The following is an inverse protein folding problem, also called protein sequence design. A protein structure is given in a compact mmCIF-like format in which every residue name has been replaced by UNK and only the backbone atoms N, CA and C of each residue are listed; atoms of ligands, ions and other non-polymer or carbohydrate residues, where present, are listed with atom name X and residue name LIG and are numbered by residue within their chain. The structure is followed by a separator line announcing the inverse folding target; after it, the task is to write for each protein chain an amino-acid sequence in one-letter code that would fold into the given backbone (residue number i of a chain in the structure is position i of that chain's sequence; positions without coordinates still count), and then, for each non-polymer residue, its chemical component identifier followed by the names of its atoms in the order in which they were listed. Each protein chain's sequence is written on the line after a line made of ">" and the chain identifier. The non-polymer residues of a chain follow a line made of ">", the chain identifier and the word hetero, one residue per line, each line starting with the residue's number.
data_IF_847461541761
#
_entry.id   IF_847461541761
#
_cell.length_a   1.000
_cell.length_b   1.000
_cell.length_c   1.000
_cell.angle_alpha   90.00
_cell.angle_beta   90.00
_cell.angle_gamma   90.00
#
_symmetry.space_group_name_H-M   'P 1'
#
loop_
_entity.id
_entity.type
_entity.pdbx_description
1 polymer ?
#
# COMPACT_ATOMS: atom_id res chain seq x y z
N UNK A 1 25.20 35.58 55.68
CA UNK A 1 23.90 34.56 55.69
C UNK A 1 23.25 34.40 56.50
N UNK A 2 21.69 33.70 56.52
CA UNK A 2 21.20 34.00 57.21
C UNK A 2 21.25 32.80 58.23
N UNK A 3 22.03 33.20 59.47
CA UNK A 3 21.98 32.03 60.87
C UNK A 3 20.48 31.24 61.16
N UNK A 4 19.93 31.98 60.47
CA UNK A 4 18.08 31.54 61.13
C UNK A 4 17.40 30.49 60.41
N UNK A 5 17.02 29.53 61.25
CA UNK A 5 16.05 28.79 60.46
C UNK A 5 14.64 29.04 60.50
N UNK A 6 14.24 29.12 59.29
CA UNK A 6 12.87 29.32 58.80
C UNK A 6 11.93 28.94 59.79
N UNK A 7 10.48 29.87 59.70
CA UNK A 7 9.41 29.25 61.13
C UNK A 7 8.95 27.37 60.47
N UNK A 8 9.06 26.97 61.62
CA UNK A 8 8.73 25.48 61.27
C UNK A 8 7.41 25.12 60.40
N UNK A 9 5.96 26.21 59.86
CA UNK A 9 5.05 26.22 58.99
C UNK A 9 5.79 26.56 57.74
N UNK A 10 6.32 27.04 57.07
CA UNK A 10 7.35 27.32 56.19
C UNK A 10 8.09 25.93 55.81
N UNK A 11 9.02 25.58 56.98
CA UNK A 11 9.93 24.10 56.32
C UNK A 11 8.84 22.98 56.29
N UNK A 12 7.73 22.92 57.05
CA UNK A 12 6.30 21.76 56.25
C UNK A 12 6.30 22.35 55.43
N UNK A 13 5.65 23.62 55.09
CA UNK A 13 5.43 23.17 53.84
C UNK A 13 6.13 23.32 52.46
N UNK A 14 7.24 23.73 52.84
CA UNK A 14 8.57 23.41 51.68
C UNK A 14 8.73 21.86 51.93
N UNK A 15 8.87 21.25 52.98
CA UNK A 15 8.81 19.62 53.52
C UNK A 15 7.58 18.85 52.37
N UNK A 16 6.69 19.35 52.36
CA UNK A 16 5.27 19.04 51.11
C UNK A 16 5.61 19.26 50.15
N UNK A 17 5.90 20.70 49.83
CA UNK A 17 5.91 20.67 48.41
C UNK A 17 7.69 19.81 47.67
N UNK A 18 8.48 19.68 48.30
CA UNK A 18 9.50 19.05 47.85
C UNK A 18 9.00 17.57 48.31
N UNK A 19 8.26 17.08 48.69
CA UNK A 19 7.64 15.27 48.64
C UNK A 19 8.19 14.95 49.53
N UNK A 20 7.87 13.90 49.83
CA UNK A 20 9.25 12.93 50.38
C UNK A 20 10.04 12.17 49.46
N UNK A 21 11.47 12.37 50.29
CA UNK A 21 12.27 11.89 49.27
C UNK A 21 12.62 10.60 49.73
N UNK A 22 11.85 9.71 49.43
CA UNK A 22 11.52 8.37 49.21
C UNK A 22 12.21 7.48 48.12
N UNK A 23 13.07 7.22 47.93
CA UNK A 23 13.72 6.31 46.78
C UNK A 23 12.29 5.34 45.70
N UNK A 24 12.14 5.98 45.03
CA UNK A 24 10.98 5.52 43.90
C UNK A 24 11.29 4.29 44.14
N UNK A 25 10.09 3.15 44.28
CA UNK A 25 9.49 2.24 44.89
C UNK A 25 9.77 1.58 43.44
N UNK A 26 10.82 0.40 43.44
CA UNK A 26 11.12 0.21 42.05
C UNK A 26 9.87 -0.68 41.43
N UNK A 27 9.07 -1.44 42.25
CA UNK A 27 8.27 -2.44 42.05
C UNK A 27 6.83 -2.33 42.21
N UNK A 28 5.87 -0.99 42.63
CA UNK A 28 4.91 -0.56 42.91
C UNK A 28 4.13 -0.62 41.36
N UNK A 29 3.33 -1.74 40.98
CA UNK A 29 2.76 -1.76 39.92
C UNK A 29 1.43 -0.98 39.58
N UNK A 30 1.32 0.36 40.26
CA UNK A 30 0.88 1.18 40.38
C UNK A 30 1.43 2.24 39.48
N UNK A 31 2.35 2.17 39.43
CA UNK A 31 3.55 3.07 38.69
C UNK A 31 4.09 2.93 37.63
N UNK A 32 3.69 1.51 37.14
CA UNK A 32 4.32 0.79 35.99
C UNK A 32 3.79 1.72 34.57
N UNK A 33 4.40 1.98 33.47
CA UNK A 33 3.02 2.52 32.33
C UNK A 33 2.82 1.52 31.56
N UNK A 34 1.73 1.65 32.39
CA UNK A 34 0.34 0.48 31.32
C UNK A 34 0.72 0.93 29.98
N UNK A 35 1.18 -0.67 29.46
CA UNK A 35 1.38 -0.98 27.83
C UNK A 35 0.38 -0.67 27.36
N UNK A 36 0.74 0.38 25.64
CA UNK A 36 -0.29 0.65 25.35
C UNK A 36 -1.38 0.17 25.12
N UNK A 37 -1.20 -1.33 24.35
CA UNK A 37 -2.32 -1.99 24.23
C UNK A 37 -3.30 -2.29 25.57
N UNK A 38 -3.10 -2.41 26.61
CA UNK A 38 -4.04 -2.09 27.65
C UNK A 38 -4.36 -1.27 28.19
N UNK A 39 -3.79 0.10 27.86
CA UNK A 39 -4.04 1.21 27.61
C UNK A 39 -5.34 1.90 26.48
N UNK A 40 -4.76 1.20 25.50
CA UNK A 40 -6.43 1.32 24.42
C UNK A 40 -7.31 0.22 24.94
N UNK A 41 -6.96 -0.46 25.66
CA UNK A 41 -8.64 -1.39 25.75
C UNK A 41 -9.58 -0.89 27.07
N UNK A 42 -8.51 -0.23 28.12
CA UNK A 42 -9.17 0.29 29.66
C UNK A 42 -9.65 1.80 28.99
N UNK A 43 -8.92 2.21 28.20
CA UNK A 43 -9.79 3.66 27.75
C UNK A 43 -10.81 3.41 26.10
N UNK A 44 -11.21 2.13 26.23
CA UNK A 44 -12.05 2.09 24.92
C UNK A 44 -13.51 2.85 24.48
N UNK A 45 -13.90 2.92 26.51
CA UNK A 45 -15.01 3.46 26.17
C UNK A 45 -15.76 4.74 25.52
N UNK A 46 -14.11 5.92 26.39
CA UNK A 46 -13.49 7.29 26.05
C UNK A 46 -13.13 7.30 24.42
N UNK A 47 -12.53 6.66 24.15
CA UNK A 47 -12.15 6.58 22.89
C UNK A 47 -13.01 6.75 21.65
N UNK A 48 -14.39 5.31 21.93
CA UNK A 48 -15.48 5.38 21.23
C UNK A 48 -16.30 6.61 21.21
N UNK A 49 -16.30 7.19 22.59
CA UNK A 49 -17.51 8.17 23.06
C UNK A 49 -16.64 9.86 21.91
N UNK A 50 -15.41 10.17 22.55
CA UNK A 50 -14.74 10.83 21.72
C UNK A 50 -14.70 10.74 20.20
N UNK A 51 -14.59 9.69 19.32
CA UNK A 51 -15.14 9.30 18.19
C UNK A 51 -16.43 9.99 17.83
N UNK A 52 -17.36 9.30 18.06
CA UNK A 52 -18.94 10.09 18.49
C UNK A 52 -19.10 11.13 18.25
N UNK A 53 -18.68 11.68 19.63
CA UNK A 53 -18.93 12.79 19.54
C UNK A 53 -18.27 13.87 18.24
N UNK A 54 -16.59 13.42 18.47
CA UNK A 54 -16.12 14.03 17.24
C UNK A 54 -16.52 13.44 15.70
N UNK A 55 -17.81 12.40 15.28
CA UNK A 55 -18.12 12.68 14.20
C UNK A 55 -19.49 13.91 14.28
N UNK A 56 -19.91 13.61 15.96
CA UNK A 56 -21.00 14.35 15.47
C UNK A 56 -21.08 16.05 14.99
N UNK A 57 -19.69 16.70 16.16
CA UNK A 57 -18.93 17.88 15.97
C UNK A 57 -18.57 18.02 14.09
N UNK A 58 -18.15 17.13 13.79
CA UNK A 58 -17.84 17.34 12.18
C UNK A 58 -19.13 17.13 11.69
N UNK A 59 -20.44 16.76 11.80
CA UNK A 59 -21.71 16.66 11.17
C UNK A 59 -22.45 18.28 11.14
N UNK A 60 -21.91 18.46 12.38
CA UNK A 60 -22.54 20.05 13.06
C UNK A 60 -21.45 21.34 12.90
N UNK A 61 -20.58 21.27 12.66
CA UNK A 61 -19.66 22.39 12.38
C UNK A 61 -18.97 22.49 10.84
N UNK A 62 -20.16 22.29 9.75
CA UNK A 62 -20.11 21.93 8.57
C UNK A 62 -19.11 23.12 7.94
N UNK A 63 -18.45 24.17 8.46
CA UNK A 63 -17.98 25.28 7.77
C UNK A 63 -16.87 26.10 8.29
N UNK A 64 -16.35 25.63 9.35
CA UNK A 64 -15.03 26.03 9.63
C UNK A 64 -13.99 25.51 10.25
N UNK A 65 -13.00 25.40 9.43
CA UNK A 65 -11.90 25.10 9.51
C UNK A 65 -11.00 25.19 10.81
N UNK A 66 -10.65 24.77 11.90
CA UNK A 66 -9.49 25.27 12.66
C UNK A 66 -9.57 23.61 13.59
N UNK A 67 -8.09 22.94 13.28
CA UNK A 67 -6.99 22.19 14.53
C UNK A 67 -7.31 21.04 14.27
N UNK A 68 -6.21 19.73 14.40
CA UNK A 68 -5.11 19.97 14.02
C UNK A 68 -4.56 18.84 13.86
N UNK A 69 -3.14 18.64 12.90
CA UNK A 69 -2.52 17.60 13.13
C UNK A 69 -2.70 15.96 12.42
N UNK A 70 -3.23 16.09 11.29
CA UNK A 70 -2.81 15.15 10.42
C UNK A 70 -2.78 15.74 9.13
N UNK A 71 -1.64 15.88 8.82
CA UNK A 71 -1.12 16.56 7.07
C UNK A 71 -1.95 15.65 5.65
N UNK A 72 -2.85 16.13 6.11
CA UNK A 72 -3.47 15.38 4.13
C UNK A 72 -2.87 16.85 3.30
N UNK A 73 -2.18 16.58 3.01
CA UNK A 73 -2.54 17.04 1.70
C UNK A 73 -3.93 17.64 1.20
N UNK A 74 -4.40 18.70 1.14
CA UNK A 74 -5.25 19.37 0.69
C UNK A 74 -5.55 19.28 -0.77
N UNK A 75 -6.16 17.80 -1.80
CA UNK A 75 -6.80 18.18 -2.94
C UNK A 75 -8.39 18.43 -2.92
N UNK A 76 -8.35 20.01 -3.51
CA UNK A 76 -9.69 20.08 -3.30
C UNK A 76 -10.11 21.54 -3.56
N UNK A 77 -10.32 22.20 -4.31
CA UNK A 77 -11.05 23.63 -4.74
C UNK A 77 -10.14 24.49 -3.97
N UNK A 78 -8.79 24.87 -3.47
CA UNK A 78 -8.24 26.12 -3.51
C UNK A 78 -6.92 26.46 -4.34
N UNK A 79 -6.32 25.01 -5.30
CA UNK A 79 -5.11 25.07 -5.60
C UNK A 79 -4.97 25.73 -7.24
N UNK A 80 -6.13 25.68 -7.73
CA UNK A 80 -6.29 25.99 -10.00
C UNK A 80 -5.58 27.22 -9.99
N UNK A 81 -5.35 27.92 -9.14
CA UNK A 81 -4.11 29.68 -9.26
C UNK A 81 -2.88 29.33 -9.41
N UNK A 82 -2.07 28.31 -8.64
CA UNK A 82 -0.71 28.35 -8.48
C UNK A 82 -0.02 26.94 -9.05
N UNK A 83 -0.87 26.35 -9.58
CA UNK A 83 0.12 25.10 -11.01
C UNK A 83 0.50 25.64 -11.94
N UNK A 84 -0.66 26.56 -12.32
CA UNK A 84 -0.26 27.65 -13.82
C UNK A 84 0.89 28.36 -13.53
N UNK A 85 1.14 28.80 -12.78
CA UNK A 85 2.45 29.74 -12.23
C UNK A 85 3.78 29.03 -11.97
N UNK A 86 3.98 27.59 -11.36
CA UNK A 86 4.70 26.87 -10.91
C UNK A 86 5.46 26.30 -12.03
N UNK A 87 4.64 25.29 -13.32
CA UNK A 87 5.17 25.27 -14.42
C UNK A 87 5.29 27.19 -15.32
N UNK A 88 5.42 28.03 -14.97
CA UNK A 88 5.43 29.41 -15.71
C UNK A 88 7.28 29.77 -15.83
N UNK A 89 8.15 28.70 -16.51
CA UNK A 89 9.54 29.41 -16.53
C UNK A 89 10.38 28.84 -15.47
N UNK A 90 10.49 27.19 -15.43
CA UNK A 90 11.24 26.54 -14.73
C UNK A 90 12.63 27.45 -15.33
N UNK A 91 13.38 28.06 -15.29
CA UNK A 91 14.63 28.32 -16.14
C UNK A 91 16.04 28.21 -15.19
N UNK A 92 17.52 28.12 -15.57
CA UNK A 92 18.73 28.15 -14.80
C UNK A 92 18.91 29.50 -14.52
N UNK A 93 19.02 29.46 -12.98
CA UNK A 93 19.59 30.64 -12.14
C UNK A 93 20.63 31.06 -12.64
N UNK A 94 21.48 32.42 -13.13
CA UNK A 94 22.38 32.71 -12.65
C UNK A 94 23.65 32.23 -11.78
N UNK A 95 24.61 31.16 -12.22
CA UNK A 95 25.37 30.48 -10.95
C UNK A 95 24.93 29.20 -10.84
N UNK A 96 23.71 28.74 -11.34
CA UNK A 96 23.46 27.54 -11.35
C UNK A 96 23.93 25.96 -11.96
N UNK A 97 24.44 25.60 -11.04
CA UNK A 97 24.89 24.53 -12.38
C UNK A 97 23.91 23.45 -13.14
N UNK A 98 23.93 23.18 -13.61
CA UNK A 98 22.58 22.05 -14.64
C UNK A 98 22.16 21.27 -14.02
N UNK A 99 23.22 20.21 -13.25
CA UNK A 99 22.39 19.32 -11.95
C UNK A 99 21.59 20.01 -11.06
N UNK A 100 22.19 20.90 -10.40
CA UNK A 100 20.80 21.67 -9.47
C UNK A 100 19.77 22.16 -10.25
N UNK A 101 19.90 22.71 -11.42
CA UNK A 101 18.49 22.68 -12.28
C UNK A 101 17.61 21.64 -12.46
N UNK A 102 18.22 20.52 -12.66
CA UNK A 102 17.68 19.13 -12.95
C UNK A 102 16.95 18.84 -11.89
N UNK A 103 17.54 18.44 -10.63
CA UNK A 103 17.29 18.17 -9.14
C UNK A 103 15.94 18.62 -8.99
N UNK A 104 15.81 20.46 -9.11
CA UNK A 104 14.74 21.19 -8.92
C UNK A 104 13.36 21.25 -9.37
N UNK A 105 13.70 20.77 -11.00
CA UNK A 105 12.72 20.38 -11.57
C UNK A 105 12.20 19.19 -11.39
N UNK A 106 12.91 18.09 -11.19
CA UNK A 106 12.47 16.97 -10.69
C UNK A 106 11.47 17.11 -9.12
N UNK A 107 11.98 18.09 -8.40
CA UNK A 107 11.53 18.28 -7.11
C UNK A 107 9.97 19.30 -7.18
N UNK A 108 10.04 19.81 -8.03
CA UNK A 108 8.82 20.94 -8.79
C UNK A 108 7.85 19.48 -9.30
N UNK A 109 8.53 18.81 -10.34
CA UNK A 109 7.51 18.01 -11.39
C UNK A 109 6.86 16.67 -10.48
N UNK A 110 7.88 16.26 -9.00
CA UNK A 110 7.49 15.16 -8.31
C UNK A 110 6.24 14.82 -7.68
N UNK A 111 5.65 16.02 -7.08
CA UNK A 111 4.16 15.90 -6.52
C UNK A 111 3.23 15.52 -7.47
N UNK A 112 3.66 16.61 -8.44
CA UNK A 112 2.21 16.06 -9.78
C UNK A 112 2.25 14.90 -10.67
N UNK A 113 3.82 14.13 -10.95
CA UNK A 113 3.91 13.11 -10.86
C UNK A 113 3.63 11.92 -10.30
N UNK A 114 3.49 12.10 -8.62
CA UNK A 114 3.03 11.47 -7.34
C UNK A 114 1.68 11.18 -6.96
N UNK A 115 0.96 12.48 -7.69
CA UNK A 115 -0.81 12.70 -7.73
C UNK A 115 -1.34 12.02 -8.81
N UNK A 116 -0.82 11.92 -9.97
CA UNK A 116 -1.35 11.16 -11.37
C UNK A 116 -0.78 9.87 -11.13
N UNK A 117 -0.15 9.18 -10.50
CA UNK A 117 0.43 7.50 -10.14
C UNK A 117 -0.53 7.35 -9.22
N UNK A 118 -0.89 8.29 -8.38
CA UNK A 118 -2.12 7.67 -7.23
C UNK A 118 -3.34 7.47 -7.70
N UNK A 119 -3.74 9.06 -8.58
CA UNK A 119 -5.07 9.10 -9.06
C UNK A 119 -5.26 7.36 -10.29
N UNK A 120 -4.16 7.32 -10.77
CA UNK A 120 -4.03 6.05 -11.56
C UNK A 120 -4.37 4.75 -10.97
N UNK A 121 -3.58 4.96 -10.45
CA UNK A 121 -3.69 3.40 -9.28
C UNK A 121 -5.48 3.15 -8.62
N UNK A 122 -5.56 4.65 -8.17
CA UNK A 122 -6.68 4.69 -7.75
C UNK A 122 -7.83 3.95 -8.54
N UNK A 123 -8.53 4.49 -9.85
CA UNK A 123 -8.82 4.07 -10.60
C UNK A 123 -9.26 3.05 -11.37
N UNK A 124 -7.50 2.03 -11.17
CA UNK A 124 -6.92 0.97 -11.58
C UNK A 124 -7.90 -0.72 -10.53
N UNK A 125 -7.83 0.46 -8.94
CA UNK A 125 -8.13 -0.60 -8.07
C UNK A 125 -9.94 -0.78 -8.08
N UNK A 126 -10.27 0.65 -8.72
CA UNK A 126 -11.93 0.80 -8.54
C UNK A 126 -12.38 -0.10 -9.68
N UNK A 127 -12.04 -0.07 -11.35
CA UNK A 127 -11.91 -0.78 -11.69
C UNK A 127 -12.19 -2.32 -11.98
N UNK A 128 -11.35 -2.87 -11.30
CA UNK A 128 -10.84 -4.25 -10.60
C UNK A 128 -12.22 -4.66 -9.69
N UNK A 129 -12.49 -3.65 -9.14
CA UNK A 129 -13.24 -3.88 -8.07
C UNK A 129 -14.82 -4.17 -8.22
N UNK A 130 -14.87 -3.13 -9.48
CA UNK A 130 -16.34 -3.24 -10.40
C UNK A 130 -16.26 -4.60 -10.79
N UNK A 131 -15.42 -4.71 -11.67
CA UNK A 131 -15.36 -5.91 -12.34
C UNK A 131 -15.27 -7.06 -11.45
N UNK A 132 -14.91 -7.27 -10.44
CA UNK A 132 -15.46 -8.74 -9.27
C UNK A 132 -16.89 -8.37 -8.93
N UNK A 133 -17.33 -7.16 -8.50
CA UNK A 133 -18.88 -6.97 -8.46
C UNK A 133 -19.10 -7.55 -9.66
N UNK A 134 -19.41 -7.41 -10.96
CA UNK A 134 -20.30 -7.64 -11.71
C UNK A 134 -20.10 -8.72 -11.92
N UNK A 135 -18.96 -9.59 -11.93
CA UNK A 135 -18.90 -10.92 -12.04
C UNK A 135 -19.64 -11.92 -10.48
N UNK A 136 -19.45 -11.46 -9.58
CA UNK A 136 -20.30 -11.98 -8.91
C UNK A 136 -21.65 -11.51 -8.72
N UNK A 137 -22.39 -10.45 -9.36
CA UNK A 137 -23.54 -10.66 -9.91
C UNK A 137 -23.75 -11.07 -11.03
N UNK A 138 -23.23 -11.45 -11.45
CA UNK A 138 -23.39 -12.68 -12.54
C UNK A 138 -23.66 -13.95 -12.38
N UNK A 139 -22.74 -14.09 -11.55
CA UNK A 139 -23.04 -15.89 -10.42
C UNK A 139 -24.05 -15.83 -9.91
N UNK A 140 -24.68 -15.27 -9.47
CA UNK A 140 -25.82 -15.11 -8.69
C UNK A 140 -27.17 -15.65 -9.54
N UNK A 141 -27.24 -14.30 -10.66
CA UNK A 141 -28.26 -14.60 -11.80
C UNK A 141 -28.71 -16.02 -12.15
N UNK A 142 -27.32 -16.63 -12.36
CA UNK A 142 -26.88 -17.77 -13.23
C UNK A 142 -27.59 -18.66 -12.44
N UNK A 143 -27.29 -19.27 -11.31
CA UNK A 143 -27.99 -20.36 -10.37
C UNK A 143 -29.57 -20.57 -10.01
N UNK A 144 -30.57 -19.63 -10.79
CA UNK A 144 -31.88 -19.80 -10.75
C UNK A 144 -32.21 -20.48 -11.32
N UNK A 145 -31.84 -21.04 -12.72
CA UNK A 145 -32.51 -21.96 -13.41
C UNK A 145 -32.34 -23.22 -13.96
N UNK A 146 -31.77 -24.11 -12.65
CA UNK A 146 -31.61 -25.36 -13.08
C UNK A 146 -31.71 -26.14 -11.76
N UNK A 147 -33.33 -26.43 -11.84
CA UNK A 147 -33.94 -28.01 -11.39
C UNK A 147 -34.25 -28.26 -10.23
N UNK A 148 -35.14 -27.81 -9.29
CA UNK A 148 -36.43 -29.08 -8.85
C UNK A 148 -36.03 -30.20 -8.02
N UNK A 149 -36.88 -30.82 -6.85
CA UNK A 149 -36.72 -32.00 -6.23
C UNK A 149 -35.90 -32.35 -5.55
N UNK A 150 -35.64 -32.45 -4.11
CA UNK A 150 -35.38 -33.68 -3.47
C UNK A 150 -36.46 -33.63 -2.14
N UNK A 151 -37.26 -33.79 -1.49
CA UNK A 151 -37.69 -33.46 -0.64
C UNK A 151 -36.70 -34.24 1.03
N UNK A 152 -37.38 -34.14 2.30
CA UNK A 152 -37.59 -34.21 3.41
C UNK A 152 -36.66 -34.81 4.46
N UNK A 153 -36.84 -34.01 5.33
CA UNK A 153 -36.64 -34.83 7.28
C UNK A 153 -35.12 -34.73 7.37
N UNK A 154 -35.07 -33.59 8.45
CA UNK A 154 -35.35 -34.03 9.75
C UNK A 154 -34.90 -33.16 11.10
N UNK A 155 -35.62 -32.59 11.03
CA UNK A 155 -35.92 -31.07 12.82
C UNK A 155 -35.62 -32.42 13.79
N UNK A 156 -34.02 -31.92 14.67
CA UNK A 156 -34.21 -31.99 16.65
C UNK A 156 -33.37 -31.32 17.12
N UNK A 157 -33.86 -30.42 17.90
CA UNK A 157 -33.43 -29.67 18.80
C UNK A 157 -31.57 -28.99 19.09
N UNK A 158 -31.64 -27.54 19.39
CA UNK A 158 -30.86 -26.99 20.46
C UNK A 158 -29.61 -27.95 21.05
N UNK A 159 -28.60 -27.37 20.48
CA UNK A 159 -27.36 -27.15 21.71
C UNK A 159 -26.59 -26.21 20.89
N UNK A 160 -26.26 -25.08 21.54
CA UNK A 160 -25.24 -23.81 20.83
C UNK A 160 -23.99 -24.69 20.65
N UNK A 161 -23.46 -24.58 19.02
CA UNK A 161 -22.07 -25.01 19.07
C UNK A 161 -20.48 -24.64 19.19
N UNK A 162 -19.89 -24.56 19.95
CA UNK A 162 -18.56 -23.85 20.43
C UNK A 162 -18.16 -23.32 18.29
N UNK A 163 -17.48 -21.50 18.95
CA UNK A 163 -17.40 -20.84 17.72
C UNK A 163 -16.20 -22.49 16.98
N UNK A 164 -16.39 -22.67 15.97
CA UNK A 164 -15.38 -23.31 14.88
C UNK A 164 -14.61 -22.39 14.20
N UNK A 165 -13.62 -22.53 15.06
CA UNK A 165 -12.35 -21.80 14.15
C UNK A 165 -12.26 -22.08 12.12
N UNK A 166 -12.46 -20.89 11.78
CA UNK A 166 -13.00 -20.78 10.53
C UNK A 166 -11.69 -21.55 9.88
N UNK A 167 -11.93 -22.62 9.25
CA UNK A 167 -10.57 -23.07 8.27
C UNK A 167 -10.37 -22.11 7.87
N UNK A 168 -8.63 -21.86 7.62
CA UNK A 168 -8.33 -21.04 6.99
C UNK A 168 -8.23 -21.59 5.53
N UNK A 169 -8.95 -21.01 4.72
CA UNK A 169 -8.84 -20.97 3.38
C UNK A 169 -7.64 -20.53 2.69
N UNK A 170 -6.49 -20.32 2.93
CA UNK A 170 -5.25 -20.71 2.90
C UNK A 170 -4.27 -21.58 3.34
N UNK A 171 -4.87 -22.74 3.84
CA UNK A 171 -4.03 -23.83 4.61
C UNK A 171 -3.35 -25.22 3.49
N UNK A 172 -4.59 -24.74 2.40
CA UNK A 172 -3.72 -25.64 0.62
C UNK A 172 -3.01 -25.02 0.33
N UNK A 173 -2.45 -23.64 0.40
CA UNK A 173 -1.74 -23.12 -1.02
C UNK A 173 -0.35 -23.14 -0.17
N UNK A 174 0.50 -23.40 -1.01
CA UNK A 174 2.12 -23.64 -0.49
C UNK A 174 2.30 -22.17 -0.06
N UNK A 175 3.12 -22.16 1.17
CA UNK A 175 4.22 -21.05 1.57
C UNK A 175 4.94 -21.09 1.48
N UNK A 176 5.42 -20.02 0.64
CA UNK A 176 6.49 -19.85 -0.01
C UNK A 176 7.85 -19.54 1.09
N UNK A 177 7.22 -19.78 2.66
CA UNK A 177 8.25 -19.75 3.46
C UNK A 177 7.78 -20.53 4.57
N UNK A 178 8.42 -21.94 5.35
CA UNK A 178 8.55 -22.56 6.22
C UNK A 178 8.02 -22.08 7.51
N UNK A 179 6.67 -21.55 7.90
CA UNK A 179 6.44 -20.97 9.24
C UNK A 179 7.01 -22.05 10.18
N UNK A 180 7.84 -22.64 10.82
CA UNK A 180 7.85 -22.89 12.50
C UNK A 180 6.98 -22.67 13.30
N UNK A 181 6.15 -23.85 13.72
CA UNK A 181 5.41 -23.70 14.48
C UNK A 181 5.69 -23.80 15.90
N UNK A 182 6.57 -23.07 16.52
CA UNK A 182 7.32 -23.22 18.06
C UNK A 182 5.96 -22.61 19.04
N UNK A 183 5.61 -23.79 19.95
CA UNK A 183 4.26 -22.98 21.00
C UNK A 183 5.34 -22.14 21.80
N UNK A 184 6.64 -22.01 22.08
CA UNK A 184 7.33 -21.54 23.61
C UNK A 184 8.02 -20.28 22.63
N UNK A 185 8.53 -19.25 23.57
CA UNK A 185 9.09 -18.17 23.44
C UNK A 185 10.27 -18.05 23.14
N UNK A 186 11.25 -18.18 21.51
CA UNK A 186 12.73 -18.87 21.83
C UNK A 186 13.56 -17.48 22.13
N UNK A 187 14.72 -17.30 22.72
CA UNK A 187 15.50 -15.99 22.69
C UNK A 187 16.14 -15.89 21.25
N UNK A 188 16.31 -15.04 20.89
CA UNK A 188 16.88 -14.05 19.80
C UNK A 188 17.85 -14.63 19.36
N UNK A 189 18.83 -15.63 20.19
CA UNK A 189 20.17 -16.19 19.81
C UNK A 189 20.37 -17.74 19.18
N UNK A 190 18.51 -18.26 19.92
CA UNK A 190 18.40 -19.72 19.50
C UNK A 190 17.74 -19.84 17.89
N UNK A 191 17.79 -18.84 17.63
CA UNK A 191 17.29 -18.60 15.80
C UNK A 191 18.17 -18.37 15.05
N UNK A 192 19.51 -18.30 15.50
CA UNK A 192 20.87 -18.75 14.37
C UNK A 192 20.49 -19.91 13.82
N UNK A 193 20.05 -19.84 12.88
CA UNK A 193 20.05 -21.16 11.84
C UNK A 193 21.51 -21.10 11.50
N UNK A 194 21.85 -21.99 11.11
CA UNK A 194 23.07 -22.19 10.47
C UNK A 194 22.75 -22.01 9.03
N UNK A 195 23.71 -21.01 8.23
CA UNK A 195 23.48 -20.71 6.47
C UNK A 195 23.43 -22.68 6.36
N UNK A 196 22.29 -23.02 5.25
CA UNK A 196 21.85 -24.50 5.16
C UNK A 196 23.18 -24.96 4.12
N UNK A 197 24.00 -25.79 4.33
CA UNK A 197 24.88 -26.60 3.77
C UNK A 197 24.50 -27.06 2.32
N UNK A 198 24.70 -26.35 1.21
CA UNK A 198 24.77 -26.84 -0.14
C UNK A 198 25.50 -28.14 -0.66
N UNK A 199 25.04 -29.20 -0.51
CA UNK A 199 25.62 -30.53 -0.96
C UNK A 199 26.09 -30.51 -2.10
N UNK A 200 26.96 -30.43 -2.71
CA UNK A 200 27.51 -29.97 -4.33
C UNK A 200 26.52 -31.21 -4.75
N UNK A 201 25.50 -30.69 -6.12
CA UNK A 201 25.36 -31.43 -6.89
C UNK A 201 25.93 -32.17 -7.75
N UNK A 202 25.71 -33.54 -8.19
CA UNK A 202 26.46 -34.28 -8.61
C UNK A 202 26.98 -33.66 -10.46
N UNK A 203 27.96 -34.28 -10.74
CA UNK A 203 28.65 -33.39 -12.11
C UNK A 203 27.72 -34.07 -13.15
N UNK A 204 26.78 -33.12 -13.72
CA UNK A 204 25.50 -33.45 -14.70
C UNK A 204 24.29 -33.14 -14.38
N UNK A 205 23.38 -32.94 -12.94
CA UNK A 205 22.48 -32.02 -12.71
C UNK A 205 22.55 -30.54 -13.11
N UNK A 206 21.58 -30.69 -14.28
CA UNK A 206 21.58 -29.11 -14.14
C UNK A 206 20.68 -28.28 -13.66
N UNK A 207 20.72 -27.57 -12.75
CA UNK A 207 20.21 -26.31 -11.63
C UNK A 207 19.25 -25.89 -12.68
N UNK A 208 17.96 -25.80 -12.26
CA UNK A 208 16.95 -25.24 -12.41
C UNK A 208 16.55 -24.07 -11.71
N UNK A 209 17.54 -23.14 -11.46
CA UNK A 209 17.94 -22.01 -10.84
C UNK A 209 18.72 -20.93 -10.93
N UNK A 210 18.86 -21.33 -12.23
CA UNK A 210 19.95 -20.06 -13.08
C UNK A 210 19.19 -18.55 -13.79
N UNK A 211 18.26 -18.19 -13.15
CA UNK A 211 17.91 -16.84 -13.70
C UNK A 211 19.17 -16.06 -14.36
N UNK A 212 19.68 -16.10 -15.28
CA UNK A 212 20.35 -15.15 -15.89
C UNK A 212 21.64 -15.67 -17.04
N UNK A 213 21.02 -15.02 -17.82
CA UNK A 213 21.71 -15.25 -19.40
C UNK A 213 22.35 -15.85 -19.73
N UNK A 214 21.43 -17.55 -20.51
CA UNK A 214 22.05 -18.28 -21.22
C UNK A 214 21.10 -18.78 -22.22
N UNK A 215 21.28 -18.32 -23.41
CA UNK A 215 21.24 -18.86 -24.56
C UNK A 215 21.13 -20.86 -24.34
N UNK A 216 20.16 -21.62 -24.58
CA UNK A 216 20.42 -22.98 -24.26
C UNK A 216 18.90 -23.37 -24.50
N UNK A 217 18.68 -23.50 -26.05
CA UNK A 217 18.00 -24.65 -26.54
C UNK A 217 16.36 -24.59 -26.23
N UNK A 218 15.57 -23.41 -25.77
CA UNK A 218 14.40 -23.80 -25.26
C UNK A 218 13.98 -22.19 -25.94
N UNK A 219 14.68 -20.98 -26.40
CA UNK A 219 14.43 -19.52 -26.64
C UNK A 219 13.19 -18.82 -27.82
N UNK A 220 12.62 -20.52 -28.25
CA UNK A 220 11.69 -20.31 -29.16
C UNK A 220 10.37 -20.52 -28.75
N UNK A 221 9.86 -20.99 -27.39
CA UNK A 221 8.71 -21.09 -26.47
C UNK A 221 8.13 -20.05 -25.56
N UNK A 222 7.53 -18.90 -26.32
CA UNK A 222 6.65 -18.15 -25.39
C UNK A 222 6.04 -18.80 -24.68
N UNK A 223 5.36 -18.87 -23.40
CA UNK A 223 4.91 -19.23 -22.57
C UNK A 223 3.55 -18.79 -23.37
N UNK A 224 2.27 -19.38 -23.16
CA UNK A 224 0.81 -19.05 -23.88
C UNK A 224 0.40 -17.81 -22.99
N UNK A 225 0.42 -17.92 -22.29
CA UNK A 225 0.49 -16.03 -21.30
C UNK A 225 1.08 -15.18 -21.94
N UNK A 226 2.41 -15.15 -22.23
CA UNK A 226 3.17 -14.20 -22.94
C UNK A 226 2.82 -14.13 -24.28
N UNK A 227 2.67 -15.04 -24.93
CA UNK A 227 1.99 -14.87 -26.38
C UNK A 227 0.63 -14.30 -26.72
N UNK A 228 -0.03 -14.22 -25.79
CA UNK A 228 -1.51 -13.42 -25.40
C UNK A 228 -1.01 -12.33 -25.21
N UNK A 229 -0.33 -11.75 -24.44
CA UNK A 229 0.19 -10.52 -24.03
C UNK A 229 0.81 -9.77 -25.13
N UNK A 230 1.65 -10.68 -25.75
CA UNK A 230 1.68 -9.99 -27.34
C UNK A 230 0.66 -9.52 -28.45
N UNK A 231 -0.03 -10.76 -28.23
CA UNK A 231 -0.90 -10.60 -29.67
C UNK A 231 -1.79 -9.58 -28.83
N UNK A 232 -2.49 -9.29 -27.38
CA UNK A 232 -2.83 -7.65 -27.45
C UNK A 232 -2.11 -6.32 -27.29
N UNK A 233 -0.73 -6.46 -27.59
CA UNK A 233 -0.15 -5.45 -28.36
C UNK A 233 0.11 -5.50 -29.28
N UNK A 234 0.28 -6.22 -30.09
CA UNK A 234 0.00 -6.63 -31.25
C UNK A 234 -1.57 -5.58 -32.00
N UNK A 235 -2.65 -5.92 -31.47
CA UNK A 235 -3.98 -5.35 -31.88
C UNK A 235 -3.86 -4.20 -31.38
N UNK A 236 -3.41 -3.46 -30.29
CA UNK A 236 -3.53 -2.53 -29.87
C UNK A 236 -2.34 -1.32 -30.65
N UNK A 237 -1.36 -2.23 -31.28
CA UNK A 237 -0.62 -1.42 -32.42
C UNK A 237 -1.37 -1.06 -33.81
N UNK A 238 -2.11 -2.20 -33.90
CA UNK A 238 -2.78 -2.51 -35.27
C UNK A 238 -3.85 -1.19 -35.44
N UNK A 239 -4.25 -0.89 -34.13
CA UNK A 239 -5.93 0.02 -33.97
C UNK A 239 -5.20 1.10 -34.36
N UNK A 240 -3.77 1.55 -33.32
CA UNK A 240 -3.71 2.80 -33.50
C UNK A 240 -2.89 3.23 -34.56
N UNK A 241 -1.91 2.09 -35.03
CA UNK A 241 -1.69 2.52 -36.93
C UNK A 241 -3.13 2.62 -37.66
N UNK A 242 -4.15 2.63 -37.89
CA UNK A 242 -5.58 2.06 -38.09
C UNK A 242 -6.14 3.82 -38.10
N UNK A 243 -5.90 4.01 -36.78
CA UNK A 243 -6.46 5.37 -36.43
C UNK A 243 -5.54 6.56 -36.64
N UNK A 244 -3.90 6.51 -36.97
CA UNK A 244 -3.17 7.30 -37.45
C UNK A 244 -3.67 7.19 -38.81
N UNK A 245 -3.67 6.46 -39.53
CA UNK A 245 -3.60 6.29 -41.06
C UNK A 245 -5.02 7.51 -41.73
N UNK A 246 -6.20 6.86 -40.94
CA UNK A 246 -7.16 7.34 -41.03
C UNK A 246 -7.25 9.08 -40.42
N UNK A 247 -6.60 8.85 -39.68
CA UNK A 247 -6.25 10.50 -39.02
C UNK A 247 -5.56 11.20 -40.53
N UNK A 248 -4.43 10.25 -40.91
CA UNK A 248 -3.43 11.29 -41.96
C UNK A 248 -4.41 11.30 -43.16
N UNK A 249 -5.56 10.20 -43.48
CA UNK A 249 -6.10 11.04 -44.98
C UNK A 249 -7.41 11.87 -44.52
N UNK A 250 -7.83 11.88 -43.07
CA UNK A 250 -8.62 13.28 -42.91
C UNK A 250 -7.77 14.85 -43.16
N UNK A 251 -6.69 14.50 -42.04
CA UNK A 251 -5.92 15.50 -42.41
C UNK A 251 -5.21 16.29 -43.56
N UNK A 252 -5.88 15.14 -44.72
CA UNK A 252 -4.89 15.79 -46.11
C UNK A 252 -3.25 15.60 -46.25
N UNK A 253 -2.83 15.14 -44.83
CA UNK A 253 -1.27 15.14 -44.71
C UNK A 253 -0.36 14.15 -45.58
N UNK A 254 -1.00 14.17 -47.03
CA UNK A 254 0.44 12.94 -48.20
C UNK A 254 1.81 13.07 -47.52
N UNK A 255 1.70 11.54 -46.52
CA UNK A 255 3.18 11.50 -46.52
C UNK A 255 3.98 11.37 -47.77
N UNK A 256 4.27 12.23 -48.38
CA UNK A 256 5.04 12.12 -49.77
C UNK A 256 5.67 10.83 -49.99
N UNK A 257 5.43 9.82 -51.07
CA UNK A 257 6.27 9.17 -51.24
C UNK A 257 7.15 9.31 -52.69
N UNK A 258 7.85 10.47 -51.97
CA UNK A 258 8.94 11.08 -52.29
C UNK A 258 10.42 10.54 -52.11
N UNK A 259 11.38 9.63 -52.69
CA UNK A 259 12.69 9.15 -52.28
C UNK A 259 12.65 7.05 -51.86
N UNK A 260 12.05 7.03 -53.28
CA UNK A 260 12.41 5.16 -53.83
C UNK A 260 12.27 5.79 -55.28
N UNK A 261 13.02 6.55 -55.79
CA UNK A 261 13.40 6.52 -57.43
C UNK A 261 14.82 7.33 -57.19
N UNK A 262 16.12 6.79 -57.15
CA UNK A 262 17.30 7.12 -57.14
C UNK A 262 18.51 5.79 -56.62
N UNK A 263 18.54 5.03 -57.45
CA UNK A 263 20.17 4.72 -57.53
C UNK A 263 20.14 3.33 -57.92
N UNK A 264 19.50 2.86 -59.21
CA UNK A 264 20.75 1.96 -60.25
C UNK A 264 21.11 2.86 -61.27
N UNK A 265 22.61 3.20 -60.95
CA UNK A 265 23.34 3.36 -62.15
C UNK A 265 24.98 3.39 -61.68
N UNK A 266 25.53 2.26 -62.69
CA UNK A 266 26.86 2.17 -62.28
C UNK A 266 26.40 0.65 -62.20
#
# INVERSE_FOLDING_TARGET
>A
MPHKRAKRSVRENERKKRGEDLAPMKNSLSNEPIPKAIARVLNATKIREEWHNKKRKLQEDGDHKQGDKRRKLEDGAKGKRRETQATAKISIKPGESIQHFNRRVEDDMRPLVKAAVHSSNAVARNAVKADKEAKAAKKLKGKSNKTDESEEAKTTRIQPPAPAVAADKHAGKAKEFQKTSSSAPRRLNDVAQAPPEFKRLPRGAVSAASDGFGSGKRDGVLSMAQRQMMEKERENAITRYREMKARQRKSGEKSDERDRDGADDD
#
